data_IF_363313126593
#
_entry.id   IF_363313126593
#
_cell.length_a   1.000
_cell.length_b   1.000
_cell.length_c   1.000
_cell.angle_alpha   90.00
_cell.angle_beta   90.00
_cell.angle_gamma   90.00
#
_symmetry.space_group_name_H-M   'P 1'
#
loop_
_entity.id
_entity.type
_entity.pdbx_description
1 polymer ?
#
# COMPACT_ATOMS: atom_id res chain seq x y z
N UNK A 1 -4.37 10.78 28.39
CA UNK A 1 -5.31 9.52 28.18
C UNK A 1 -5.40 9.49 26.72
N UNK A 2 -5.77 10.89 26.16
CA UNK A 2 -6.55 10.88 24.66
C UNK A 2 -5.92 9.74 23.45
N UNK A 3 -4.39 9.97 23.84
CA UNK A 3 -3.75 9.47 22.24
C UNK A 3 -3.68 7.61 22.58
N UNK A 4 -4.53 6.81 23.64
CA UNK A 4 -4.38 5.69 24.05
C UNK A 4 -5.79 5.31 23.56
N UNK A 5 -6.81 6.10 23.74
CA UNK A 5 -8.17 5.73 22.96
C UNK A 5 -7.96 5.75 21.49
N UNK A 6 -7.47 6.79 20.89
CA UNK A 6 -7.42 7.40 19.64
C UNK A 6 -6.46 5.55 18.81
N UNK A 7 -5.83 5.48 19.36
CA UNK A 7 -4.73 4.25 18.87
C UNK A 7 -5.99 3.22 19.17
N UNK A 8 -6.84 2.94 20.04
CA UNK A 8 -7.61 2.03 20.49
C UNK A 8 -8.56 2.11 19.25
N UNK A 9 -8.84 2.72 18.84
CA UNK A 9 -10.41 2.85 17.84
C UNK A 9 -9.54 2.99 16.77
N UNK A 10 -8.59 3.28 16.17
CA UNK A 10 -7.79 2.94 14.74
C UNK A 10 -7.83 1.36 15.05
N UNK A 11 -7.13 0.90 15.93
CA UNK A 11 -6.80 -0.48 15.21
C UNK A 11 -8.39 -1.31 15.22
N UNK A 12 -9.42 -0.79 15.99
CA UNK A 12 -10.49 -1.33 15.74
C UNK A 12 -10.97 -1.36 14.44
N UNK A 13 -10.71 -0.28 13.88
CA UNK A 13 -11.16 0.04 12.72
C UNK A 13 -10.17 -0.86 11.70
N UNK A 14 -9.03 -0.68 11.53
CA UNK A 14 -7.90 -1.62 10.67
C UNK A 14 -8.86 -2.82 10.62
N UNK A 15 -8.73 -3.26 11.87
CA UNK A 15 -9.30 -4.57 11.99
C UNK A 15 -10.55 -4.70 11.42
N UNK A 16 -11.56 -4.23 11.13
CA UNK A 16 -12.67 -4.14 10.51
C UNK A 16 -12.69 -4.15 9.52
N UNK A 17 -12.09 -3.14 8.72
CA UNK A 17 -11.17 -3.25 7.21
C UNK A 17 -10.84 -4.47 6.96
N UNK A 18 -10.13 -5.00 7.77
CA UNK A 18 -9.23 -5.98 7.06
C UNK A 18 -9.67 -7.21 7.21
N UNK A 19 -11.02 -7.32 8.00
CA UNK A 19 -11.67 -8.81 8.21
C UNK A 19 -12.88 -8.63 7.49
N UNK A 20 -13.47 -7.25 7.41
CA UNK A 20 -14.66 -7.18 6.38
C UNK A 20 -14.84 -6.02 5.51
N UNK A 21 -13.62 -5.28 5.63
CA UNK A 21 -14.09 -4.16 4.69
C UNK A 21 -14.58 -3.28 4.92
N UNK A 22 -14.41 -1.64 4.25
CA UNK A 22 -14.38 -0.47 4.92
C UNK A 22 -16.70 -0.26 4.67
N UNK A 23 -17.33 -1.30 4.39
CA UNK A 23 -18.75 -1.31 4.29
C UNK A 23 -19.41 -1.76 5.34
N UNK A 24 -18.03 -2.47 6.38
CA UNK A 24 -18.66 -2.61 7.53
C UNK A 24 -18.72 -2.16 8.98
N UNK A 25 -17.75 -0.74 8.82
CA UNK A 25 -17.72 0.30 9.35
C UNK A 25 -18.32 1.32 10.23
N UNK A 26 -18.97 1.08 10.98
CA UNK A 26 -19.89 2.02 11.54
C UNK A 26 -19.29 2.29 13.19
N UNK A 27 -19.71 3.91 13.29
CA UNK A 27 -19.57 4.44 14.94
C UNK A 27 -19.35 3.04 15.74
N UNK A 28 -20.91 2.16 15.97
CA UNK A 28 -21.08 1.71 16.91
C UNK A 28 -20.08 0.56 16.84
N UNK A 29 -19.81 -0.38 15.48
CA UNK A 29 -18.98 -1.54 15.78
C UNK A 29 -17.40 -0.85 15.96
N UNK A 30 -17.03 0.19 15.77
CA UNK A 30 -15.51 0.87 16.25
C UNK A 30 -15.51 0.39 17.73
N UNK A 31 -16.47 1.48 18.04
CA UNK A 31 -16.61 1.39 19.24
C UNK A 31 -17.19 0.04 20.10
N UNK A 32 -17.42 -0.66 20.10
CA UNK A 32 -17.72 -2.52 20.72
C UNK A 32 -16.18 -2.98 20.59
N UNK A 33 -15.79 -2.67 19.54
CA UNK A 33 -14.12 -3.89 18.72
C UNK A 33 -13.73 -3.26 19.90
N UNK A 34 -13.35 -1.39 19.83
CA UNK A 34 -12.62 -0.98 20.41
C UNK A 34 -12.71 -0.91 22.45
N UNK A 35 -13.69 -1.70 22.49
CA UNK A 35 -13.97 -1.22 24.27
C UNK A 35 -14.48 0.10 24.66
N UNK A 36 -14.77 1.12 23.73
CA UNK A 36 -14.62 2.42 24.37
C UNK A 36 -16.52 3.04 24.06
N UNK A 37 -16.54 3.99 24.31
CA UNK A 37 -17.52 5.01 24.10
C UNK A 37 -17.61 5.64 22.60
N UNK A 38 -18.39 5.21 21.78
CA UNK A 38 -18.38 5.33 20.16
C UNK A 38 -18.91 6.46 19.77
N UNK A 39 -19.15 7.70 20.77
CA UNK A 39 -19.42 9.01 21.06
C UNK A 39 -17.75 9.60 20.93
N UNK A 40 -16.77 8.94 21.33
CA UNK A 40 -15.11 9.45 21.30
C UNK A 40 -14.86 9.19 19.59
N UNK A 41 -15.26 8.93 18.71
CA UNK A 41 -15.34 8.70 17.43
C UNK A 41 -15.61 9.76 16.61
N UNK A 42 -16.59 10.58 16.80
CA UNK A 42 -16.97 11.80 16.26
C UNK A 42 -16.06 13.13 17.03
N UNK A 43 -16.13 12.66 18.62
CA UNK A 43 -15.09 13.84 19.24
C UNK A 43 -13.89 13.60 18.96
N UNK A 44 -12.86 12.86 18.57
CA UNK A 44 -11.60 12.22 18.11
C UNK A 44 -11.25 12.70 16.56
N UNK A 45 -12.23 12.32 16.03
CA UNK A 45 -11.67 11.90 14.51
C UNK A 45 -12.98 12.85 13.28
N UNK A 46 -14.32 13.81 14.31
CA UNK A 46 -15.23 14.09 13.41
C UNK A 46 -16.06 13.31 12.83
N UNK A 47 -16.06 12.07 13.22
CA UNK A 47 -16.68 10.82 12.62
C UNK A 47 -16.09 9.63 11.53
N UNK A 48 -16.78 9.28 10.90
CA UNK A 48 -16.29 7.99 10.00
C UNK A 48 -15.69 8.32 9.19
N UNK A 49 -15.65 9.18 8.42
CA UNK A 49 -15.06 9.93 7.38
C UNK A 49 -13.48 9.99 7.75
N UNK A 50 -12.97 10.76 8.94
CA UNK A 50 -11.86 11.33 9.44
C UNK A 50 -11.37 10.11 9.96
N UNK A 51 -12.53 9.20 10.85
CA UNK A 51 -11.65 8.01 11.28
C UNK A 51 -10.75 7.40 10.39
N UNK A 52 -11.34 7.14 8.63
CA UNK A 52 -10.66 6.63 7.86
C UNK A 52 -9.49 7.21 7.11
N UNK A 53 -9.55 8.44 7.29
CA UNK A 53 -8.62 9.33 6.65
C UNK A 53 -6.98 9.21 7.70
N UNK A 54 -7.78 9.44 9.06
CA UNK A 54 -6.40 8.93 9.88
C UNK A 54 -5.94 7.79 9.50
N UNK A 55 -6.72 6.94 9.90
CA UNK A 55 -6.29 5.63 9.71
C UNK A 55 -5.59 5.28 7.94
N UNK A 56 -5.78 5.81 7.28
CA UNK A 56 -5.19 5.78 6.44
C UNK A 56 -3.79 6.57 5.82
N UNK A 57 -4.05 7.47 6.52
CA UNK A 57 -2.54 8.36 7.20
C UNK A 57 -1.45 7.26 7.75
N UNK A 58 -2.01 6.49 8.52
CA UNK A 58 -1.30 6.18 9.65
C UNK A 58 -0.83 4.77 8.19
N UNK A 59 -1.27 4.26 7.99
CA UNK A 59 -0.99 3.08 7.04
C UNK A 59 0.16 3.53 5.56
N UNK A 60 0.10 4.65 5.25
CA UNK A 60 0.36 5.75 4.13
C UNK A 60 1.83 5.82 5.10
N UNK A 61 1.68 6.39 6.19
CA UNK A 61 3.12 7.32 6.75
C UNK A 61 4.48 6.00 6.74
N UNK A 62 4.49 4.67 7.36
CA UNK A 62 5.70 4.23 6.80
C UNK A 62 6.56 3.64 5.60
N UNK A 63 5.18 4.02 4.39
CA UNK A 63 5.13 3.55 3.17
C UNK A 63 5.92 5.22 2.62
N UNK A 64 5.66 6.22 2.79
CA UNK A 64 6.28 7.33 2.61
C UNK A 64 7.50 7.77 3.31
N UNK A 65 8.02 7.36 4.33
CA UNK A 65 9.00 7.43 5.10
C UNK A 65 10.54 6.48 4.33
N UNK A 66 9.84 5.70 3.61
CA UNK A 66 10.17 4.10 2.89
C UNK A 66 10.84 4.78 1.72
N UNK A 67 10.00 5.22 0.57
CA UNK A 67 10.11 5.83 -0.44
C UNK A 67 11.17 6.75 -0.31
N UNK A 68 11.61 7.76 0.69
CA UNK A 68 12.55 8.41 0.84
C UNK A 68 13.88 8.07 -0.05
N UNK A 69 14.02 6.73 0.17
CA UNK A 69 14.97 5.95 -0.55
C UNK A 69 15.14 6.27 -1.82
N UNK A 70 14.23 6.26 -2.90
CA UNK A 70 13.63 6.47 -4.41
C UNK A 70 15.02 7.65 -4.54
N UNK A 71 15.00 8.85 -3.63
CA UNK A 71 16.10 9.74 -4.24
C UNK A 71 17.20 9.40 -3.78
N UNK A 72 18.02 8.64 -3.54
CA UNK A 72 19.03 8.34 -3.21
C UNK A 72 20.03 7.53 -3.91
N UNK A 73 20.85 8.11 -4.62
CA UNK A 73 21.84 7.98 -6.14
C UNK A 73 21.33 6.06 -5.90
N UNK A 74 21.11 5.62 -7.56
CA UNK A 74 21.49 4.25 -7.53
C UNK A 74 22.90 3.95 -7.85
N UNK A 75 23.33 2.47 -8.03
CA UNK A 75 24.53 1.81 -8.17
C UNK A 75 24.96 2.82 -9.61
N UNK A 76 25.74 1.80 -10.00
CA UNK A 76 26.40 2.34 -11.37
C UNK A 76 26.75 1.33 -12.33
N UNK A 77 26.28 -0.42 -11.54
CA UNK A 77 26.23 -1.50 -12.22
C UNK A 77 25.09 -2.04 -12.62
N UNK A 78 25.21 -3.42 -12.49
CA UNK A 78 23.67 -4.22 -12.59
C UNK A 78 22.93 -3.97 -11.40
N UNK A 79 23.15 -4.08 -9.97
CA UNK A 79 22.66 -4.08 -9.00
C UNK A 79 21.45 -2.93 -9.30
N UNK A 80 21.90 -1.34 -10.04
CA UNK A 80 20.99 -0.48 -9.91
C UNK A 80 19.55 -0.72 -10.03
N UNK A 81 18.96 -1.78 -11.23
CA UNK A 81 17.69 -2.41 -11.00
C UNK A 81 16.77 -3.07 -10.05
N UNK A 82 18.22 -4.07 -9.45
CA UNK A 82 17.45 -4.76 -8.44
C UNK A 82 17.26 -4.03 -7.07
N UNK A 83 18.15 -3.02 -6.50
CA UNK A 83 18.16 -1.75 -5.81
C UNK A 83 16.84 -1.21 -6.00
N UNK A 84 16.62 -0.52 -6.80
CA UNK A 84 15.48 0.23 -7.48
C UNK A 84 14.14 -0.45 -7.29
N UNK A 85 13.60 -1.97 -7.33
CA UNK A 85 12.95 -2.74 -7.30
C UNK A 85 12.97 -2.78 -5.82
N UNK A 86 13.66 -3.14 -4.92
CA UNK A 86 13.63 -3.32 -3.76
C UNK A 86 12.62 -2.06 -3.33
N UNK A 87 13.37 -0.88 -3.27
CA UNK A 87 13.33 0.32 -3.19
C UNK A 87 11.38 1.10 -3.16
N UNK A 88 11.03 0.31 -4.38
CA UNK A 88 9.57 0.90 -4.56
C UNK A 88 8.74 -0.05 -4.18
N UNK A 89 8.97 -1.78 -4.09
CA UNK A 89 7.91 -3.06 -4.15
C UNK A 89 7.86 -3.25 -2.28
N UNK A 90 9.13 -3.28 -1.71
CA UNK A 90 9.29 -3.21 0.24
C UNK A 90 8.19 -2.60 0.71
N UNK A 91 8.07 -1.28 0.27
CA UNK A 91 6.98 -0.41 0.88
C UNK A 91 5.56 -0.82 0.70
N UNK A 92 5.28 -1.51 -0.37
CA UNK A 92 4.08 -2.12 -0.89
C UNK A 92 3.62 -3.39 -0.28
N UNK A 93 4.84 -3.78 0.88
CA UNK A 93 4.44 -5.04 1.44
C UNK A 93 4.43 -5.20 3.17
N UNK A 94 4.85 -3.90 3.08
CA UNK A 94 4.54 -3.25 4.75
C UNK A 94 3.46 -3.76 5.60
N UNK A 95 3.32 -4.21 6.75
CA UNK A 95 2.31 -4.81 7.44
C UNK A 95 1.07 -3.30 7.59
N UNK A 96 0.31 -3.85 8.10
CA UNK A 96 -0.91 -2.67 8.54
C UNK A 96 -0.81 -2.31 9.83
N UNK A 97 -0.98 -0.64 9.98
CA UNK A 97 -0.48 -0.07 11.06
C UNK A 97 -0.93 -0.46 12.36
N UNK A 98 -2.24 -1.20 12.55
CA UNK A 98 -2.18 -1.32 13.97
C UNK A 98 -2.44 -2.93 14.02
N UNK A 99 -2.38 -3.86 12.77
CA UNK A 99 -2.92 -5.17 12.80
C UNK A 99 -1.54 -5.77 12.01
N UNK A 100 -0.75 -6.29 12.28
CA UNK A 100 0.39 -6.82 11.88
C UNK A 100 0.57 -8.10 10.70
N UNK A 101 -0.90 -8.78 11.28
CA UNK A 101 -1.41 -10.18 9.98
C UNK A 101 -2.31 -9.25 8.74
N UNK A 102 -2.58 -8.28 8.58
CA UNK A 102 -3.02 -7.58 6.98
C UNK A 102 -2.03 -6.47 6.47
N UNK A 103 -2.43 -5.77 5.46
CA UNK A 103 -1.42 -5.04 4.62
C UNK A 103 -1.62 -4.03 4.58
N UNK A 104 -1.05 -3.18 4.79
CA UNK A 104 -0.85 -1.39 4.55
C UNK A 104 -1.58 -0.74 3.46
N UNK A 105 -1.37 -1.59 2.23
CA UNK A 105 -1.63 -1.48 1.22
C UNK A 105 -2.97 -1.85 0.46
N UNK A 106 -3.30 -3.30 1.33
CA UNK A 106 -4.75 -3.53 1.24
C UNK A 106 -5.89 -2.57 1.99
N UNK A 107 -5.90 -1.84 3.01
CA UNK A 107 -6.33 -0.82 4.18
C UNK A 107 -6.33 0.23 3.36
N UNK A 108 -5.30 0.87 2.37
CA UNK A 108 -5.06 2.12 1.39
C UNK A 108 -6.43 2.22 0.26
N UNK A 109 -6.23 0.82 -0.39
CA UNK A 109 -7.05 0.28 -1.39
C UNK A 109 -8.46 0.54 -1.54
N UNK A 110 -8.41 -0.38 -0.35
CA UNK A 110 -10.18 -0.61 0.40
C UNK A 110 -10.71 0.75 0.93
N UNK A 111 -10.06 1.63 1.57
CA UNK A 111 -10.43 2.73 1.35
C UNK A 111 -10.83 3.56 0.49
N UNK A 112 -9.77 3.99 -0.35
CA UNK A 112 -9.96 4.24 -1.39
C UNK A 112 -10.61 4.04 -2.64
N UNK A 113 -11.46 3.00 -2.98
CA UNK A 113 -12.16 2.98 -3.30
C UNK A 113 -13.78 2.96 -3.11
N UNK A 114 -13.78 3.12 -1.89
CA UNK A 114 -14.97 3.54 -1.39
C UNK A 114 -15.43 4.78 -0.82
N UNK A 115 -14.16 5.54 -0.36
CA UNK A 115 -14.37 7.02 -0.73
C UNK A 115 -14.22 8.00 -1.87
N UNK A 116 -15.53 7.95 -2.46
CA UNK A 116 -15.39 8.87 -3.12
C UNK A 116 -15.29 10.45 -2.85
N UNK A 117 -13.77 11.33 -2.97
CA UNK A 117 -13.71 12.55 -2.82
C UNK A 117 -12.20 13.01 -2.50
N UNK A 118 -11.81 14.09 -1.24
CA UNK A 118 -10.56 14.42 -1.58
C UNK A 118 -9.50 13.26 -1.10
N UNK A 119 -9.78 12.63 -0.45
CA UNK A 119 -8.97 11.41 -0.55
C UNK A 119 -8.56 10.70 -1.12
N UNK A 120 -9.44 9.83 -1.92
CA UNK A 120 -9.41 8.99 -2.98
C UNK A 120 -8.42 9.89 -4.06
N UNK A 121 -8.49 11.10 -4.29
CA UNK A 121 -7.39 11.78 -5.27
C UNK A 121 -6.45 12.35 -4.80
N UNK A 122 -6.01 12.78 -3.76
CA UNK A 122 -5.41 12.74 -2.90
C UNK A 122 -3.85 11.42 -3.14
N UNK A 123 -4.48 10.23 -2.93
CA UNK A 123 -3.66 9.22 -2.73
C UNK A 123 -3.72 8.90 -4.36
N UNK A 124 -4.36 8.84 -5.42
CA UNK A 124 -4.15 8.64 -6.60
C UNK A 124 -3.37 9.80 -7.10
N UNK A 125 -2.78 10.75 -6.68
CA UNK A 125 -1.85 11.82 -7.22
C UNK A 125 -0.77 11.18 -6.47
N UNK A 126 -0.64 10.70 -5.42
CA UNK A 126 0.47 10.07 -4.30
C UNK A 126 1.33 9.32 -5.14
N UNK A 127 0.18 8.10 -5.36
CA UNK A 127 0.95 6.93 -6.00
C UNK A 127 0.98 7.42 -7.52
N UNK A 128 0.93 8.09 -8.28
CA UNK A 128 0.76 8.34 -9.71
C UNK A 128 2.41 9.01 -9.73
N UNK A 129 2.42 9.69 -8.72
CA UNK A 129 3.99 10.29 -8.34
C UNK A 129 5.00 9.63 -8.41
N UNK A 130 4.84 8.65 -7.49
CA UNK A 130 5.82 7.62 -7.15
C UNK A 130 6.35 6.60 -8.47
N UNK A 131 5.16 6.43 -9.32
CA UNK A 131 4.98 5.65 -10.53
C UNK A 131 5.96 5.86 -11.19
N UNK A 132 5.15 7.64 -11.73
CA UNK A 132 6.43 8.58 -12.47
C UNK A 132 7.91 8.19 -12.15
N UNK A 133 7.86 8.48 -10.87
CA UNK A 133 9.78 8.46 -10.43
C UNK A 133 10.11 7.46 -10.90
N UNK A 134 9.60 6.03 -10.14
CA UNK A 134 10.43 4.91 -10.12
C UNK A 134 9.91 4.54 -12.25
N UNK A 135 9.12 5.42 -13.10
CA UNK A 135 9.50 5.12 -14.53
C UNK A 135 10.97 6.17 -14.88
N UNK A 136 11.01 6.72 -14.17
CA UNK A 136 11.78 7.88 -14.99
C UNK A 136 13.31 7.15 -14.35
N UNK A 137 13.10 6.34 -13.18
CA UNK A 137 14.73 6.12 -12.58
C UNK A 137 14.82 4.56 -13.40
N UNK A 138 13.98 3.95 -13.76
CA UNK A 138 14.05 2.86 -13.99
C UNK A 138 14.68 3.01 -15.87
N UNK A 139 13.75 3.30 -16.25
CA UNK A 139 14.11 3.74 -17.96
C UNK A 139 15.47 4.17 -18.33
N UNK A 140 16.29 4.33 -17.89
CA UNK A 140 17.82 4.47 -18.61
C UNK A 140 18.51 3.04 -18.53
N UNK A 141 17.80 1.68 -17.70
CA UNK A 141 18.36 0.59 -17.41
C UNK A 141 17.64 -0.21 -18.08
N UNK A 142 16.37 -0.10 -19.03
CA UNK A 142 16.37 -0.59 -20.03
C UNK A 142 15.80 -0.08 -21.40
N UNK A 143 16.80 0.46 -21.73
CA UNK A 143 16.67 1.37 -23.15
C UNK A 143 15.72 0.19 -24.31
N UNK A 144 15.82 -1.29 -24.07
CA UNK A 144 14.75 -1.96 -25.21
C UNK A 144 13.72 -1.57 -24.50
N UNK A 145 13.00 -1.05 -23.59
CA UNK A 145 11.54 -0.91 -23.34
C UNK A 145 11.16 0.38 -23.64
N UNK A 146 10.10 0.43 -24.83
CA UNK A 146 9.36 1.60 -25.35
C UNK A 146 8.64 2.39 -23.59
N UNK A 147 8.41 3.32 -23.58
CA UNK A 147 7.98 4.33 -22.16
C UNK A 147 6.86 4.04 -22.44
N UNK A 148 6.20 3.60 -23.07
CA UNK A 148 4.81 2.94 -22.64
C UNK A 148 4.40 1.39 -22.24
N UNK A 149 5.81 0.58 -22.97
CA UNK A 149 5.70 -0.74 -22.54
C UNK A 149 5.96 -1.02 -20.90
N UNK A 150 7.26 -0.06 -20.65
CA UNK A 150 7.70 -0.06 -19.05
C UNK A 150 6.32 0.47 -18.05
N UNK A 151 5.79 1.18 -18.64
CA UNK A 151 4.63 1.81 -17.38
C UNK A 151 3.42 0.75 -18.01
N UNK A 152 2.93 0.01 -19.09
CA UNK A 152 2.44 -1.09 -19.09
C UNK A 152 2.82 -2.52 -17.76
N UNK A 153 4.23 -2.46 -17.85
CA UNK A 153 5.12 -3.69 -17.01
C UNK A 153 5.11 -3.35 -15.26
N UNK A 154 5.11 -1.99 -15.22
CA UNK A 154 4.98 -1.42 -13.73
C UNK A 154 4.02 -1.26 -13.25
N UNK A 155 3.05 -0.74 -14.19
CA UNK A 155 1.19 -0.73 -13.65
C UNK A 155 0.87 -2.95 -13.26
N UNK A 156 1.23 -3.67 -14.30
CA UNK A 156 1.38 -4.81 -13.74
C UNK A 156 1.55 -5.47 -12.76
N UNK A 157 3.38 -4.88 -12.27
CA UNK A 157 4.25 -5.32 -10.94
C UNK A 157 3.65 -4.81 -9.91
N UNK A 158 2.47 -3.47 -9.64
CA UNK A 158 2.12 -2.99 -8.80
C UNK A 158 0.44 -3.42 -8.80
N UNK A 159 -0.12 -4.15 -9.57
CA UNK A 159 -1.23 -5.27 -9.74
C UNK A 159 -0.72 -6.66 -8.78
N UNK A 160 0.45 -6.74 -9.09
CA UNK A 160 0.81 -8.11 -8.32
C UNK A 160 0.70 -7.98 -6.72
N UNK A 161 1.57 -6.48 -6.42
CA UNK A 161 1.81 -6.34 -4.94
C UNK A 161 0.73 -6.17 -4.47
N UNK A 162 -0.68 -5.77 -5.21
CA UNK A 162 -1.64 -5.47 -4.26
C UNK A 162 -2.37 -6.94 -4.39
N UNK A 163 -2.19 -7.72 -5.37
CA UNK A 163 -2.81 -9.32 -5.66
C UNK A 163 -4.31 -8.93 -5.93
N UNK A 164 -5.09 -10.61 -5.51
CA UNK A 164 -6.41 -10.30 -6.46
C UNK A 164 -7.77 -10.02 -5.48
N UNK A 165 -8.54 -9.20 -5.93
CA UNK A 165 -9.86 -9.42 -4.96
C UNK A 165 -10.53 -11.07 -4.48
N UNK A 166 -10.67 -11.36 -3.80
CA UNK A 166 -10.92 -10.18 -2.15
C UNK A 166 -10.00 -9.90 -1.49
N UNK A 167 -9.11 -8.71 -1.71
CA UNK A 167 -7.43 -8.90 -1.15
C UNK A 167 -7.57 -9.02 0.31
N UNK A 168 -8.51 -8.56 1.04
CA UNK A 168 -8.29 -8.96 2.63
C UNK A 168 -8.94 -10.27 3.22
N UNK A 169 -9.88 -10.80 2.56
CA UNK A 169 -9.92 -12.29 2.50
C UNK A 169 -8.24 -13.30 2.54
N UNK A 170 -8.04 -13.03 1.46
CA UNK A 170 -7.38 -13.47 0.83
C UNK A 170 -6.14 -13.73 1.85
N UNK A 171 -5.62 -12.36 2.14
CA UNK A 171 -4.42 -11.98 3.31
C UNK A 171 -4.43 -12.75 4.46
N UNK A 172 -5.93 -12.67 4.79
CA UNK A 172 -6.32 -13.60 6.05
C UNK A 172 -6.31 -15.08 6.03
N UNK A 173 -6.70 -16.09 4.88
CA UNK A 173 -6.31 -17.11 5.27
C UNK A 173 -4.73 -17.34 4.28
N UNK A 174 -3.95 -16.77 4.22
CA UNK A 174 -2.65 -16.97 4.31
C UNK A 174 -2.19 -17.21 2.65
N UNK A 175 -3.56 -17.27 1.67
CA UNK A 175 -3.35 -17.62 0.29
C UNK A 175 -2.19 -16.93 -0.36
N UNK A 176 -2.34 -15.58 -0.42
CA UNK A 176 -1.34 -14.46 -0.54
C UNK A 176 -0.41 -13.90 0.62
N UNK A 177 -0.55 -14.18 1.45
CA UNK A 177 0.50 -13.77 2.38
C UNK A 177 1.86 -13.55 2.06
N UNK A 178 2.27 -12.70 0.63
CA UNK A 178 3.54 -12.18 0.46
C UNK A 178 3.65 -11.49 1.14
N UNK A 179 4.17 -11.49 2.42
CA UNK A 179 4.57 -10.26 3.57
C UNK A 179 6.63 -10.70 4.18
N UNK A 180 6.77 -9.63 4.63
CA UNK A 180 8.33 -9.77 5.25
C UNK A 180 9.42 -10.24 3.51
N UNK A 181 10.38 -10.20 4.45
CA UNK A 181 11.72 -10.50 3.46
C UNK A 181 11.92 -11.06 2.26
N UNK A 182 11.04 -12.67 2.67
CA UNK A 182 11.06 -13.45 1.73
C UNK A 182 9.64 -13.19 0.47
N UNK A 183 8.32 -12.05 1.10
CA UNK A 183 8.02 -11.81 0.04
C UNK A 183 8.34 -10.84 -1.20
N UNK A 184 9.03 -9.98 -0.58
CA UNK A 184 9.88 -8.28 -1.08
C UNK A 184 10.80 -9.70 -1.97
N UNK A 185 11.41 -10.78 -1.72
CA UNK A 185 12.34 -11.12 -2.52
C UNK A 185 11.91 -11.36 -4.15
N UNK A 186 10.31 -12.52 -3.46
CA UNK A 186 9.88 -13.61 -4.51
C UNK A 186 8.82 -11.74 -5.75
N UNK A 187 8.34 -10.83 -5.06
CA UNK A 187 7.84 -10.02 -5.49
C UNK A 187 9.22 -9.12 -6.66
N UNK A 188 10.20 -8.78 -6.38
CA UNK A 188 11.45 -8.25 -6.74
C UNK A 188 11.96 -8.94 -8.14
N UNK A 189 12.05 -10.73 -7.54
CA UNK A 189 12.14 -11.13 -8.57
C UNK A 189 11.59 -11.76 -9.88
N UNK A 190 10.24 -11.47 -9.29
CA UNK A 190 9.22 -11.20 -10.38
C UNK A 190 9.07 -9.53 -11.46
N UNK A 191 9.00 -8.94 -10.70
CA UNK A 191 9.34 -7.30 -11.46
C UNK A 191 10.39 -7.45 -12.15
N UNK A 192 12.14 -8.21 -11.62
CA UNK A 192 13.25 -8.03 -12.73
C UNK A 192 13.03 -8.67 -13.70
N UNK A 193 12.31 -10.07 -13.50
CA UNK A 193 12.08 -10.50 -14.65
C UNK A 193 11.19 -10.14 -15.73
N UNK A 194 10.03 -9.75 -14.71
CA UNK A 194 9.17 -8.81 -16.18
C UNK A 194 9.71 -7.76 -16.92
N UNK A 195 11.02 -6.67 -15.88
CA UNK A 195 11.25 -5.98 -16.66
C UNK A 195 12.32 -6.19 -17.98
N UNK A 196 13.02 -7.28 -17.35
CA UNK A 196 14.60 -7.64 -18.26
C UNK A 196 14.02 -8.95 -18.91
N UNK A 197 12.51 -8.91 -19.59
CA UNK A 197 12.07 -9.73 -20.73
C UNK A 197 12.37 -8.94 -21.87
N UNK A 198 12.39 -9.15 -23.00
CA UNK A 198 12.08 -8.74 -25.03
C UNK A 198 11.11 -7.84 -24.67
N UNK A 199 11.20 -6.74 -24.85
CA UNK A 199 10.16 -5.60 -25.83
C UNK A 199 9.10 -5.73 -26.66
N UNK A 200 8.36 -5.67 -27.29
CA UNK A 200 7.64 -5.57 -27.98
C UNK A 200 7.97 -5.31 -29.03
N UNK A 201 8.51 -6.22 -30.58
CA UNK A 201 9.04 -6.40 -31.44
C UNK A 201 10.62 -7.21 -31.69
N UNK A 202 11.05 -7.86 -30.62
CA UNK A 202 12.21 -8.58 -30.75
C UNK A 202 11.70 -10.34 -30.71
#
# INVERSE_FOLDING_TARGET
>A
MTGKSKARLLAAAERIVIEHGVGYLTVRRVGDLAGLNSALITYHFGGVAGLLETLCDHNLMPMREAWKALDEPLPDDDAALPVLLRRWLEPLLLPGAFTPGGRALAVIDEIASRESGELSERLTHEMAAIARNVMRLAQPHLPHLSPEELMARLRFIAGAALGPPPRTRLNREGIFANTGEEGTNQLVRFAYAALSGPGDGE
#
